data_IF_827500855951
#
_entry.id   IF_827500855951
#
_cell.length_a   1.000
_cell.length_b   1.000
_cell.length_c   1.000
_cell.angle_alpha   90.00
_cell.angle_beta   90.00
_cell.angle_gamma   90.00
#
_symmetry.space_group_name_H-M   'P 1'
#
loop_
_entity.id
_entity.type
_entity.pdbx_description
1 polymer ?
#
# COMPACT_ATOMS: atom_id res chain seq x y z
N UNK A 1 14.18 15.94 -4.59
CA UNK A 1 13.77 14.49 -4.57
C UNK A 1 12.70 13.90 -4.82
N UNK A 2 11.44 13.63 -5.11
CA UNK A 2 10.75 13.09 -5.97
C UNK A 2 10.67 12.99 -7.07
N UNK A 3 10.87 13.30 -8.13
CA UNK A 3 11.27 13.18 -9.42
C UNK A 3 12.19 12.22 -9.46
N UNK A 4 13.50 12.61 -8.95
CA UNK A 4 14.59 11.68 -8.86
C UNK A 4 14.20 10.64 -8.60
N UNK A 5 13.47 10.17 -7.30
CA UNK A 5 13.50 8.45 -6.55
C UNK A 5 12.30 8.19 -7.87
N UNK A 6 11.07 8.81 -8.43
CA UNK A 6 10.45 8.21 -9.43
C UNK A 6 11.16 7.91 -11.08
N UNK A 7 12.00 8.68 -11.28
CA UNK A 7 13.03 8.59 -12.23
C UNK A 7 13.96 7.45 -12.22
N UNK A 8 14.63 7.01 -10.98
CA UNK A 8 15.62 5.79 -10.34
C UNK A 8 15.03 4.91 -10.24
N UNK A 9 13.65 4.81 -9.44
CA UNK A 9 13.20 3.48 -8.91
C UNK A 9 11.64 2.85 -10.40
N UNK A 10 11.39 3.95 -11.04
CA UNK A 10 10.49 3.51 -11.81
C UNK A 10 11.07 3.73 -13.26
N UNK A 11 11.36 5.04 -14.00
CA UNK A 11 12.05 4.69 -15.14
C UNK A 11 13.05 4.45 -15.75
N UNK A 12 13.75 4.66 -14.47
CA UNK A 12 15.62 3.82 -15.18
C UNK A 12 15.28 2.72 -14.75
N UNK A 13 14.37 2.09 -13.55
CA UNK A 13 14.43 0.74 -13.36
C UNK A 13 14.70 -0.36 -14.37
N UNK A 14 15.38 -1.36 -14.67
CA UNK A 14 15.84 -1.89 -15.97
C UNK A 14 14.44 -3.21 -15.70
N UNK A 15 13.55 -3.72 -14.39
CA UNK A 15 12.69 -4.27 -14.33
C UNK A 15 11.32 -4.08 -15.26
N UNK A 16 11.09 -4.65 -15.80
CA UNK A 16 9.71 -3.99 -16.45
C UNK A 16 8.48 -3.55 -15.24
N UNK A 17 6.78 -2.81 -16.23
CA UNK A 17 6.28 -2.91 -15.29
C UNK A 17 5.50 -4.23 -14.26
N UNK A 18 5.07 -4.16 -12.72
CA UNK A 18 5.24 -5.22 -12.28
C UNK A 18 6.14 -6.50 -11.82
N UNK A 19 7.57 -6.05 -12.26
CA UNK A 19 8.54 -6.40 -11.61
C UNK A 19 9.89 -5.10 -10.99
N UNK A 20 9.43 -4.04 -10.62
CA UNK A 20 9.77 -3.00 -10.73
C UNK A 20 10.68 -3.27 -9.02
N UNK A 21 10.08 -4.09 -8.21
CA UNK A 21 10.23 -4.75 -6.89
C UNK A 21 11.33 -5.45 -6.81
N UNK A 22 12.19 -6.23 -7.92
CA UNK A 22 13.43 -6.76 -7.89
C UNK A 22 14.60 -5.58 -7.96
N UNK A 23 14.21 -4.42 -8.26
CA UNK A 23 15.27 -3.25 -7.97
C UNK A 23 15.78 -2.83 -6.47
N UNK A 24 16.81 -3.53 -6.14
CA UNK A 24 17.12 -3.44 -4.43
C UNK A 24 17.76 -1.81 -4.25
N UNK A 25 18.63 -1.46 -5.19
CA UNK A 25 19.50 -0.31 -4.86
C UNK A 25 20.22 0.28 -6.31
N UNK A 26 19.09 1.45 -6.66
CA UNK A 26 19.29 2.51 -8.06
C UNK A 26 20.53 2.45 -7.76
N UNK A 27 21.44 1.93 -7.34
CA UNK A 27 23.76 2.28 -7.77
C UNK A 27 23.90 4.39 -7.52
N UNK A 28 22.91 4.94 -7.03
CA UNK A 28 23.26 6.15 -6.89
C UNK A 28 24.00 6.72 -5.91
N UNK A 29 24.37 5.83 -5.23
CA UNK A 29 25.47 5.90 -3.96
C UNK A 29 24.23 6.90 -2.56
N UNK A 30 23.02 7.36 -2.84
CA UNK A 30 21.84 8.61 -1.90
C UNK A 30 22.15 7.59 -0.75
N UNK A 31 21.46 8.18 0.11
CA UNK A 31 21.25 7.71 1.44
C UNK A 31 20.05 6.80 1.95
N UNK A 32 18.91 7.42 1.02
CA UNK A 32 17.84 6.26 0.41
C UNK A 32 17.85 5.21 -0.37
N UNK A 33 19.12 4.92 -1.33
CA UNK A 33 19.29 4.34 -2.32
C UNK A 33 19.83 2.44 -1.10
N UNK A 34 20.76 3.24 -0.39
CA UNK A 34 21.49 2.37 1.20
C UNK A 34 20.29 1.79 1.85
N UNK A 35 19.48 2.40 2.02
CA UNK A 35 18.10 2.32 3.12
C UNK A 35 17.40 1.43 2.39
N UNK A 36 16.97 1.55 1.25
CA UNK A 36 16.25 1.20 0.53
C UNK A 36 16.66 -0.39 0.36
N UNK A 37 18.40 -0.47 -0.35
CA UNK A 37 18.88 -2.00 -0.30
C UNK A 37 18.99 -2.93 0.27
N UNK A 38 18.81 -2.33 1.80
CA UNK A 38 18.72 -3.17 3.23
C UNK A 38 17.16 -3.60 3.28
N UNK A 39 16.10 -2.43 2.68
CA UNK A 39 15.05 -2.57 3.55
C UNK A 39 14.53 -3.51 2.35
N UNK A 40 14.18 -3.45 1.10
CA UNK A 40 13.11 -4.22 -0.37
C UNK A 40 13.55 -5.33 0.00
N UNK A 41 14.46 -6.48 0.01
CA UNK A 41 14.56 -7.93 -0.32
C UNK A 41 13.49 -8.50 1.32
N UNK A 42 13.51 -7.81 2.58
CA UNK A 42 12.72 -7.98 2.93
C UNK A 42 11.04 -7.77 3.11
N UNK A 43 10.70 -6.73 2.99
CA UNK A 43 9.57 -5.90 2.48
C UNK A 43 8.79 -6.98 1.00
N UNK A 44 9.68 -6.96 0.03
CA UNK A 44 9.20 -7.88 -0.78
C UNK A 44 9.18 -9.30 -0.65
N UNK A 45 9.40 -9.81 0.01
CA UNK A 45 9.19 -10.98 1.04
C UNK A 45 7.76 -11.11 1.59
N UNK A 46 8.29 -10.24 2.54
CA UNK A 46 6.53 -10.13 3.41
C UNK A 46 5.60 -9.88 2.72
N UNK A 47 5.42 -9.22 1.81
CA UNK A 47 4.02 -8.76 0.96
C UNK A 47 3.82 -10.45 0.15
N UNK A 48 4.66 -10.85 -0.55
CA UNK A 48 4.70 -12.12 -0.80
C UNK A 48 3.80 -13.41 -0.22
N UNK A 49 5.01 -13.33 1.06
CA UNK A 49 4.59 -14.27 2.01
C UNK A 49 3.21 -13.83 2.86
N UNK A 50 2.87 -12.73 2.81
CA UNK A 50 1.32 -12.57 3.29
C UNK A 50 0.15 -12.69 2.64
N UNK A 51 0.63 -12.58 1.20
CA UNK A 51 -0.18 -12.23 -0.07
C UNK A 51 -0.82 -11.19 -0.21
N UNK A 52 -0.10 -9.89 -0.08
CA UNK A 52 -0.72 -8.90 -0.55
C UNK A 52 0.07 -8.26 -1.94
N UNK A 53 -1.03 -7.09 -2.15
CA UNK A 53 -0.36 -6.96 -3.35
C UNK A 53 1.12 -5.86 -3.37
N UNK A 54 0.78 -4.86 -2.56
CA UNK A 54 1.75 -3.75 -2.17
C UNK A 54 1.63 -3.67 -1.02
N UNK A 55 2.83 -3.39 -0.04
CA UNK A 55 3.40 -2.74 0.97
C UNK A 55 3.52 -0.96 1.01
N UNK A 56 3.40 -0.06 1.64
CA UNK A 56 3.79 1.76 1.70
C UNK A 56 3.99 1.66 3.03
N UNK A 57 4.91 3.08 2.49
CA UNK A 57 5.42 3.64 3.91
C UNK A 57 4.75 4.93 3.90
N UNK A 58 3.95 5.77 4.94
CA UNK A 58 3.88 7.00 3.94
C UNK A 58 4.15 7.63 5.72
N UNK A 59 4.66 9.16 4.74
CA UNK A 59 5.19 9.98 6.10
C UNK A 59 4.01 10.65 6.88
N UNK A 60 4.24 11.50 8.01
CA UNK A 60 2.69 11.97 8.57
C UNK A 60 2.47 12.83 7.87
N UNK A 61 3.38 13.62 6.94
CA UNK A 61 2.50 14.36 6.25
C UNK A 61 1.95 14.12 4.45
N UNK A 62 1.87 12.65 4.51
CA UNK A 62 1.06 12.13 3.25
C UNK A 62 1.91 11.68 1.98
N UNK A 63 3.30 11.97 2.19
CA UNK A 63 4.30 11.55 1.05
C UNK A 63 4.47 9.80 0.95
N UNK A 64 4.03 9.16 0.36
CA UNK A 64 4.73 7.96 0.26
C UNK A 64 5.54 7.49 -0.35
N UNK A 65 6.41 7.00 0.97
CA UNK A 65 8.11 7.39 1.03
C UNK A 65 8.95 5.79 0.11
N UNK A 66 7.73 5.17 0.29
CA UNK A 66 8.17 3.47 -0.12
C UNK A 66 6.99 2.98 -0.49
N UNK A 67 7.14 2.08 -1.59
CA UNK A 67 6.47 1.04 -1.96
C UNK A 67 7.02 -0.06 -2.52
N UNK A 68 6.71 -1.58 -2.27
CA UNK A 68 7.49 -2.51 -2.72
C UNK A 68 7.37 -2.60 -3.98
N UNK A 69 6.16 -2.54 -4.70
CA UNK A 69 5.71 -2.35 -6.58
C UNK A 69 6.26 -1.36 -7.63
N UNK A 70 6.69 0.00 -6.41
CA UNK A 70 7.31 1.05 -7.14
C UNK A 70 6.13 1.41 -8.48
N UNK A 71 4.79 1.68 -8.12
CA UNK A 71 3.91 2.25 -9.08
C UNK A 71 3.96 3.62 -9.00
N UNK A 72 2.71 4.78 -9.70
CA UNK A 72 3.13 5.67 -9.93
C UNK A 72 2.59 6.56 -8.54
N UNK A 73 2.30 6.22 -7.54
CA UNK A 73 1.94 6.72 -6.35
C UNK A 73 3.40 6.85 -5.66
N UNK A 74 4.29 6.05 -6.06
CA UNK A 74 6.25 5.60 -5.60
C UNK A 74 6.37 7.69 -5.32
N UNK A 75 6.77 7.60 -4.19
CA UNK A 75 7.15 9.45 -3.98
C UNK A 75 6.44 10.44 -4.03
N UNK A 76 4.82 9.94 -3.94
CA UNK A 76 3.80 11.37 -4.77
C UNK A 76 3.37 11.28 -3.31
N UNK A 77 2.39 12.66 -3.48
CA UNK A 77 1.86 13.21 -1.70
C UNK A 77 0.28 12.26 -2.40
N UNK A 78 -0.80 12.21 -1.24
CA UNK A 78 -1.52 11.84 -1.19
C UNK A 78 -2.88 12.72 -1.12
N UNK A 79 -2.28 13.93 -1.08
CA UNK A 79 -3.20 14.83 -0.91
C UNK A 79 -3.39 15.42 -2.98
N UNK A 80 -1.92 15.05 -3.53
CA UNK A 80 -2.27 15.56 -4.86
C UNK A 80 -3.70 15.03 -5.75
N UNK A 81 -4.62 16.05 -6.71
CA UNK A 81 -5.29 15.35 -7.35
C UNK A 81 -5.24 14.85 -8.42
N UNK A 82 -4.42 13.40 -7.86
CA UNK A 82 -4.27 12.24 -8.34
C UNK A 82 -4.87 11.51 -7.56
N UNK A 83 -4.58 11.28 -6.15
CA UNK A 83 -4.26 10.70 -4.96
C UNK A 83 -5.39 10.89 -3.98
N UNK A 84 -5.64 12.08 -3.82
CA UNK A 84 -6.66 12.72 -2.83
C UNK A 84 -7.71 11.97 -2.49
N UNK A 85 -8.55 11.45 -3.78
CA UNK A 85 -9.70 10.88 -3.75
C UNK A 85 -9.59 9.57 -3.38
N UNK A 86 -8.77 8.78 -3.66
CA UNK A 86 -8.45 7.29 -3.75
C UNK A 86 -8.54 6.57 -2.31
N UNK A 87 -8.73 5.49 -2.12
CA UNK A 87 -8.82 4.65 -0.79
C UNK A 87 -7.56 4.26 0.17
N UNK A 88 -6.28 4.38 -0.55
CA UNK A 88 -5.10 4.95 0.15
C UNK A 88 -5.35 6.45 0.72
N UNK A 89 -5.57 7.10 0.52
CA UNK A 89 -5.35 8.56 1.01
C UNK A 89 -6.46 8.45 2.20
N UNK A 90 -7.60 7.50 1.96
CA UNK A 90 -8.72 7.81 3.03
C UNK A 90 -8.72 7.02 4.01
N UNK A 91 -8.15 5.55 3.98
CA UNK A 91 -7.16 4.78 5.32
C UNK A 91 -6.13 5.44 5.69
N UNK A 92 -4.85 6.20 4.91
CA UNK A 92 -4.14 7.02 5.39
C UNK A 92 -4.59 7.87 6.57
N UNK A 93 -5.70 8.83 6.34
CA UNK A 93 -6.17 9.99 6.91
C UNK A 93 -6.78 9.08 8.28
N UNK A 94 -7.49 8.32 8.23
CA UNK A 94 -8.05 7.27 9.58
C UNK A 94 -6.93 7.23 10.29
N UNK A 95 -5.83 5.84 9.71
CA UNK A 95 -4.89 5.76 10.51
C UNK A 95 -4.20 6.75 11.35
N UNK A 96 -3.83 8.02 10.59
CA UNK A 96 -3.10 9.02 10.94
C UNK A 96 -4.09 9.95 11.92
N UNK A 97 -5.16 9.73 12.17
CA UNK A 97 -5.88 10.38 13.12
C UNK A 97 -6.09 9.32 14.07
N UNK A 98 -6.06 7.90 14.39
CA UNK A 98 -6.30 7.42 15.38
C UNK A 98 -4.93 7.30 16.46
N UNK A 99 -4.10 8.03 15.49
CA UNK A 99 -2.90 8.24 16.72
C UNK A 99 -1.62 7.58 17.16
N UNK A 100 -0.41 7.36 17.59
CA UNK A 100 0.49 6.69 17.50
C UNK A 100 -0.34 5.79 19.11
N UNK A 101 0.11 4.73 18.79
CA UNK A 101 0.07 3.63 19.97
C UNK A 101 -1.26 3.16 19.92
N UNK A 102 -2.21 3.40 18.78
CA UNK A 102 -3.50 3.37 18.39
C UNK A 102 -3.41 1.46 17.81
N UNK A 103 -4.08 0.34 18.73
CA UNK A 103 -4.23 -0.83 18.09
C UNK A 103 -5.39 -0.85 16.85
N UNK A 104 -6.19 0.21 16.47
CA UNK A 104 -7.17 0.38 15.45
C UNK A 104 -5.90 0.48 13.97
N UNK A 105 -6.90 -0.46 13.54
CA UNK A 105 -6.56 -0.60 11.77
C UNK A 105 -7.39 -0.47 10.98
N UNK A 106 -7.43 0.78 10.19
CA UNK A 106 -7.88 1.60 9.27
C UNK A 106 -7.82 0.90 8.20
N UNK A 107 -9.19 0.90 7.68
CA UNK A 107 -9.55 0.26 5.99
C UNK A 107 -9.98 1.16 5.20
N UNK A 108 -10.02 1.03 3.94
CA UNK A 108 -10.62 1.58 3.04
C UNK A 108 -10.93 0.34 2.34
N UNK A 109 -12.05 0.45 1.74
CA UNK A 109 -12.83 -0.65 0.83
C UNK A 109 -12.41 -0.95 -0.49
N UNK A 110 -12.40 -1.89 -1.22
CA UNK A 110 -12.31 -2.14 -2.93
C UNK A 110 -13.61 -1.11 -3.61
N UNK A 111 -12.04 -0.51 -4.59
CA UNK A 111 -12.38 0.88 -5.46
C UNK A 111 -11.30 0.78 -6.18
N UNK A 112 -11.73 1.56 -7.68
CA UNK A 112 -10.77 1.69 -8.63
C UNK A 112 -9.58 2.27 -7.99
N UNK A 113 -8.30 2.25 -8.65
CA UNK A 113 -7.28 2.48 -8.24
C UNK A 113 -6.34 3.05 -9.14
N UNK A 114 -5.79 4.16 -9.83
CA UNK A 114 -5.41 4.71 -10.56
C UNK A 114 -4.04 4.11 -11.02
N UNK A 115 -3.45 4.29 -9.89
CA UNK A 115 -1.86 3.34 -9.84
C UNK A 115 -1.40 2.02 -10.47
N UNK A 116 -2.66 1.34 -9.89
CA UNK A 116 -2.53 -0.01 -10.55
C UNK A 116 -3.71 -0.15 -11.73
N UNK A 117 -3.16 0.66 -12.68
CA UNK A 117 -4.19 0.32 -13.89
C UNK A 117 -5.60 0.65 -13.80
N UNK A 118 -6.51 1.21 -12.57
CA UNK A 118 -7.67 0.95 -12.48
C UNK A 118 -7.91 -0.16 -11.80
N UNK A 119 -7.53 -1.12 -11.56
CA UNK A 119 -7.77 -2.22 -10.85
C UNK A 119 -8.58 -2.01 -9.84
N UNK A 120 -9.45 -2.67 -8.81
CA UNK A 120 -10.25 -2.53 -7.72
C UNK A 120 -8.74 -2.89 -6.63
N UNK A 121 -8.57 -2.04 -5.69
CA UNK A 121 -7.84 -1.86 -4.19
C UNK A 121 -8.41 -1.73 -3.30
N UNK A 122 -8.42 -2.33 -1.94
CA UNK A 122 -8.59 -2.24 -0.57
C UNK A 122 -7.16 -2.42 0.07
N UNK A 123 -7.36 -0.87 1.03
CA UNK A 123 -6.39 -1.06 2.02
C UNK A 123 -6.51 -0.98 3.55
N UNK A 124 -5.40 -1.67 3.81
CA UNK A 124 -5.50 -1.39 5.47
C UNK A 124 -4.47 -0.54 5.68
N UNK A 125 -4.09 -0.17 6.91
CA UNK A 125 -3.04 0.46 7.38
C UNK A 125 -3.23 0.69 9.27
N UNK A 126 -2.02 0.85 9.50
CA UNK A 126 -1.69 1.61 10.88
C UNK A 126 -0.91 2.40 11.13
N UNK A 127 -0.83 3.09 12.02
CA UNK A 127 -0.01 4.38 12.19
C UNK A 127 1.18 3.60 12.99
N UNK A 128 2.39 4.37 12.52
CA UNK A 128 3.56 4.16 13.32
C UNK A 128 4.37 4.64 14.13
N UNK A 129 4.65 4.58 15.38
CA UNK A 129 4.49 5.46 16.48
C UNK A 129 6.63 5.32 16.60
N UNK A 130 7.05 7.26 16.80
CA UNK A 130 8.47 7.17 17.27
C UNK A 130 8.99 6.63 17.99
N UNK A 131 10.17 6.98 18.52
CA UNK A 131 10.37 7.02 20.11
C UNK A 131 9.89 7.74 21.16
N UNK A 132 9.38 8.94 20.60
CA UNK A 132 8.86 9.95 21.43
C UNK A 132 7.56 10.09 21.79
N UNK A 133 6.79 8.57 21.14
CA UNK A 133 5.64 8.64 20.85
C UNK A 133 4.40 9.61 20.01
N UNK A 134 5.46 10.38 19.21
CA UNK A 134 4.75 11.10 17.89
C UNK A 134 4.65 10.18 16.94
N UNK A 135 3.59 9.81 16.00
CA UNK A 135 3.57 9.68 14.97
C UNK A 135 4.54 10.04 13.46
N UNK A 136 5.24 9.21 13.27
CA UNK A 136 6.09 9.24 11.68
C UNK A 136 5.63 9.11 10.61
N UNK A 137 4.56 8.34 10.84
CA UNK A 137 3.75 8.03 9.35
C UNK A 137 2.52 6.81 9.84
N UNK A 138 2.44 6.17 8.16
CA UNK A 138 1.71 4.90 8.22
C UNK A 138 2.40 3.94 8.15
N UNK A 139 2.63 2.39 8.22
CA UNK A 139 2.26 1.52 6.86
C UNK A 139 1.07 1.03 6.89
N UNK A 140 0.87 1.20 5.41
CA UNK A 140 -0.51 0.27 4.63
C UNK A 140 0.05 -0.86 3.88
N UNK A 141 -1.40 -1.88 3.76
CA UNK A 141 -0.93 -2.80 3.08
C UNK A 141 -1.79 -2.56 1.59
N UNK A 142 -2.21 -3.16 0.33
CA UNK A 142 -2.94 -3.06 -0.44
C UNK A 142 -3.22 -4.58 -0.79
N UNK A 143 -4.64 -4.82 -0.63
CA UNK A 143 -5.50 -6.16 -0.50
C UNK A 143 -5.36 -6.82 -2.28
N UNK A 144 -5.12 -7.88 -2.33
CA UNK A 144 -5.56 -8.23 -4.12
C UNK A 144 -7.12 -8.58 -4.34
N UNK A 145 -7.42 -7.97 -5.17
CA UNK A 145 -9.08 -8.61 -5.34
C UNK A 145 -8.75 -9.95 -5.95
N UNK A 146 -7.96 -10.52 -6.28
CA UNK A 146 -8.22 -11.85 -6.46
C UNK A 146 -8.39 -12.95 -5.23
N UNK A 147 -7.93 -12.77 -4.45
CA UNK A 147 -8.17 -13.34 -2.69
C UNK A 147 -9.94 -13.00 -2.67
N UNK A 148 -10.17 -11.88 -2.89
CA UNK A 148 -11.76 -11.86 -2.60
C UNK A 148 -12.76 -12.66 -3.69
N UNK A 149 -12.46 -12.45 -5.02
CA UNK A 149 -12.73 -13.69 -5.86
C UNK A 149 -12.62 -15.03 -5.95
N UNK A 150 -11.25 -15.06 -5.41
CA UNK A 150 -11.31 -16.49 -5.01
C UNK A 150 -12.46 -17.30 -3.86
N UNK A 151 -12.69 -16.43 -3.19
CA UNK A 151 -13.04 -16.93 -2.09
C UNK A 151 -15.00 -16.79 -2.22
N UNK A 152 -15.61 -15.62 -3.13
CA UNK A 152 -16.44 -15.34 -3.70
C UNK A 152 -17.08 -16.71 -4.67
N UNK A 153 -15.91 -16.75 -5.65
CA UNK A 153 -16.29 -18.18 -6.72
C UNK A 153 -16.50 -19.58 -5.83
N UNK A 154 -15.54 -19.74 -4.58
CA UNK A 154 -15.84 -20.72 -3.79
C UNK A 154 -17.04 -21.18 -3.01
N UNK A 155 -17.60 -19.75 -2.43
CA UNK A 155 -18.98 -19.80 -2.23
C UNK A 155 -20.08 -19.97 -3.11
N UNK A 156 -19.60 -19.49 -4.40
CA UNK A 156 -21.06 -20.06 -5.50
C UNK A 156 -21.24 -21.54 -5.34
N UNK A 157 -19.63 -21.52 -5.65
CA UNK A 157 -19.66 -23.78 -6.19
C UNK A 157 -20.05 -24.25 -5.00
N UNK A 158 -20.14 -23.61 -3.58
CA UNK A 158 -21.25 -24.49 -2.45
C UNK A 158 -22.84 -24.25 -2.62
N UNK A 159 -22.94 -23.10 -3.48
CA UNK A 159 -24.69 -23.14 -4.01
C UNK A 159 -25.06 -21.54 -2.95
N UNK A 160 -24.20 -21.09 -2.81
CA UNK A 160 -24.01 -19.34 -2.04
C UNK A 160 -24.26 -18.58 -3.01
N UNK A 161 -25.33 -18.07 -3.77
CA UNK A 161 -25.69 -17.29 -4.90
C UNK A 161 -25.77 -15.53 -4.04
N UNK A 162 -25.64 -15.18 -3.35
CA UNK A 162 -25.42 -14.31 -2.92
C UNK A 162 -24.72 -14.14 -1.65
N UNK A 163 -24.01 -13.43 -0.99
CA UNK A 163 -22.58 -13.16 -0.24
C UNK A 163 -22.86 -11.21 -0.12
N UNK A 164 -23.68 -11.15 1.24
CA UNK A 164 -23.45 -9.86 1.90
C UNK A 164 -22.64 -9.68 2.88
N UNK A 165 -21.30 -9.00 2.81
CA UNK A 165 -20.56 -8.57 3.94
C UNK A 165 -20.66 -7.25 3.93
N UNK A 166 -21.31 -7.02 5.86
CA UNK A 166 -21.40 -5.92 6.18
C UNK A 166 -19.72 -5.78 7.21
N UNK A 167 -19.25 -4.84 5.92
CA UNK A 167 -17.77 -4.33 6.95
C UNK A 167 -17.83 -3.13 8.13
N UNK A 168 -18.36 -2.77 8.57
CA UNK A 168 -19.27 -1.92 9.61
C UNK A 168 -19.11 -2.82 10.71
N UNK A 169 -19.92 -4.12 10.91
CA UNK A 169 -20.33 -4.83 11.98
C UNK A 169 -19.25 -6.23 11.64
N UNK A 170 -18.48 -6.53 10.63
CA UNK A 170 -17.94 -7.84 10.39
C UNK A 170 -18.95 -9.11 10.21
N UNK A 171 -20.39 -8.71 9.69
CA UNK A 171 -21.47 -9.59 10.02
C UNK A 171 -21.31 -9.82 8.12
N UNK A 172 -21.53 -11.11 8.29
CA UNK A 172 -22.44 -11.72 7.51
C UNK A 172 -23.94 -11.76 7.49
N UNK A 173 -24.69 -10.90 6.24
CA UNK A 173 -26.12 -10.89 6.15
C UNK A 173 -26.77 -11.53 5.15
#
# INVERSE_FOLDING_TARGET
ARALLQQRYIRDNPHPTGQKQKLADAGDGSGYSRVHAALQPWLARAVADGGYYDLFLIDAQGTVVYTVFKETDFASRLDSPALAGSGLAAMFRRALAAGAGSDAVAFADYAPYAPSNGDLAAFIGVPVAGPDGSVLGVLALQLPIEKFNSVLTALQGAGVDRLVIDLADARVV
#
